data_IF_411968038221
#
_entry.id   IF_411968038221
#
_cell.length_a   1.000
_cell.length_b   1.000
_cell.length_c   1.000
_cell.angle_alpha   90.00
_cell.angle_beta   90.00
_cell.angle_gamma   90.00
#
_symmetry.space_group_name_H-M   'P 1'
#
loop_
_entity.id
_entity.type
_entity.pdbx_description
1 polymer ?
#
# COMPACT_ATOMS: atom_id res chain seq x y z
N UNK A 1 -22.45 -19.47 -13.88
CA UNK A 1 -22.53 -20.61 -14.84
C UNK A 1 -23.40 -20.41 -15.46
N UNK A 2 -22.97 -21.51 -16.71
CA UNK A 2 -24.19 -21.49 -17.95
C UNK A 2 -25.63 -22.28 -16.94
N UNK A 3 -26.66 -21.66 -17.11
CA UNK A 3 -28.04 -22.28 -16.78
C UNK A 3 -28.57 -22.11 -18.48
N UNK A 4 -29.50 -23.53 -18.80
CA UNK A 4 -30.37 -23.66 -19.91
C UNK A 4 -31.50 -22.21 -20.11
N UNK A 5 -31.12 -20.97 -20.61
CA UNK A 5 -32.19 -19.90 -21.07
C UNK A 5 -31.89 -19.13 -20.43
N UNK A 6 -30.91 -18.34 -19.46
CA UNK A 6 -30.06 -17.11 -19.11
C UNK A 6 -29.19 -16.86 -18.65
N UNK A 7 -28.46 -15.76 -18.46
CA UNK A 7 -26.88 -15.42 -17.85
C UNK A 7 -28.14 -15.06 -16.14
N UNK A 8 -27.62 -15.20 -15.33
CA UNK A 8 -27.60 -15.01 -14.24
C UNK A 8 -26.32 -14.25 -13.55
N UNK A 9 -26.64 -12.90 -13.49
CA UNK A 9 -25.65 -12.34 -12.66
C UNK A 9 -25.26 -12.60 -11.19
N UNK A 10 -24.18 -13.26 -10.93
CA UNK A 10 -23.94 -13.78 -9.50
C UNK A 10 -23.43 -12.21 -8.89
N UNK A 11 -24.92 -11.61 -8.30
CA UNK A 11 -24.69 -10.33 -7.71
C UNK A 11 -24.56 -10.49 -6.20
N UNK A 12 -23.03 -11.16 -6.07
CA UNK A 12 -22.55 -11.19 -4.73
C UNK A 12 -21.08 -10.05 -4.68
N UNK A 13 -20.90 -9.44 -4.15
CA UNK A 13 -19.60 -8.02 -4.80
C UNK A 13 -18.57 -9.26 -3.66
N UNK A 14 -18.28 -10.65 -4.28
CA UNK A 14 -16.91 -11.30 -3.87
C UNK A 14 -16.00 -10.51 -4.42
N UNK A 15 -15.03 -9.82 -3.48
CA UNK A 15 -14.08 -8.83 -4.22
C UNK A 15 -13.25 -9.64 -4.95
N UNK A 16 -12.73 -9.23 -6.49
CA UNK A 16 -11.88 -9.68 -7.43
C UNK A 16 -10.26 -10.12 -6.51
N UNK A 17 -10.15 -11.17 -6.99
CA UNK A 17 -9.01 -11.86 -6.24
C UNK A 17 -7.72 -10.58 -6.63
N UNK A 18 -7.01 -10.63 -5.74
CA UNK A 18 -5.85 -9.67 -6.39
C UNK A 18 -4.97 -9.86 -7.63
N UNK A 19 -4.64 -11.28 -7.86
CA UNK A 19 -4.14 -11.90 -8.89
C UNK A 19 -4.82 -11.77 -10.41
N UNK A 20 -6.45 -11.32 -10.40
CA UNK A 20 -7.02 -10.65 -11.68
C UNK A 20 -7.08 -9.24 -11.53
N UNK A 21 -6.28 -8.60 -10.32
CA UNK A 21 -6.25 -7.05 -10.64
C UNK A 21 -4.78 -6.72 -10.86
N UNK A 22 -3.89 -7.48 -11.37
CA UNK A 22 -2.78 -7.16 -11.89
C UNK A 22 -2.70 -6.99 -13.31
N UNK A 23 -3.47 -6.97 -14.03
CA UNK A 23 -3.45 -6.88 -15.58
C UNK A 23 -3.84 -5.37 -15.68
N UNK A 24 -4.58 -5.06 -15.32
CA UNK A 24 -5.35 -3.57 -15.50
C UNK A 24 -4.46 -2.28 -15.18
N UNK A 25 -4.31 -1.27 -15.54
CA UNK A 25 -3.39 0.00 -15.53
C UNK A 25 -1.80 -0.25 -14.69
N UNK A 26 -1.07 -1.44 -15.46
CA UNK A 26 0.14 -1.33 -14.91
C UNK A 26 1.36 -0.39 -15.21
N UNK A 27 0.96 0.55 -16.37
CA UNK A 27 2.26 1.74 -16.59
C UNK A 27 1.77 3.10 -15.61
N UNK A 28 0.75 2.97 -14.78
CA UNK A 28 0.20 3.99 -14.26
C UNK A 28 0.75 3.61 -12.74
N UNK A 29 0.14 2.22 -12.34
CA UNK A 29 0.92 1.63 -11.22
C UNK A 29 2.54 2.18 -11.36
N UNK A 30 3.13 2.00 -12.34
CA UNK A 30 4.86 1.36 -12.59
C UNK A 30 5.25 3.37 -12.20
N UNK A 31 4.86 3.79 -12.93
CA UNK A 31 5.04 5.62 -12.28
C UNK A 31 4.83 6.03 -10.66
N UNK A 32 3.77 5.81 -10.44
CA UNK A 32 3.11 5.87 -9.04
C UNK A 32 4.32 4.89 -8.02
N UNK A 33 5.09 3.90 -8.22
CA UNK A 33 6.00 2.85 -8.09
C UNK A 33 7.29 3.68 -8.05
N UNK A 34 7.44 4.24 -9.07
CA UNK A 34 9.24 4.59 -9.40
C UNK A 34 8.78 6.06 -8.37
N UNK A 35 7.75 6.73 -8.88
CA UNK A 35 7.80 8.23 -7.67
C UNK A 35 8.11 7.89 -5.63
N UNK A 36 7.18 6.85 -5.89
CA UNK A 36 8.15 5.85 -4.41
C UNK A 36 8.82 5.84 -3.63
N UNK A 37 9.04 4.92 -4.77
CA UNK A 37 10.61 4.92 -4.73
C UNK A 37 11.92 5.29 -4.39
N UNK A 38 11.69 6.72 -5.08
CA UNK A 38 12.56 8.01 -4.83
C UNK A 38 12.70 8.46 -3.36
N UNK A 39 11.62 8.39 -2.66
CA UNK A 39 11.81 8.74 -1.70
C UNK A 39 12.71 8.22 -0.56
N UNK A 40 12.83 6.93 -0.78
CA UNK A 40 13.39 5.90 0.09
C UNK A 40 14.67 5.79 -0.22
N UNK A 41 15.20 5.74 1.18
CA UNK A 41 17.14 5.89 1.71
C UNK A 41 17.43 4.57 2.20
N UNK A 42 18.73 3.98 1.88
CA UNK A 42 19.39 3.27 2.36
C UNK A 42 19.36 3.20 4.35
N UNK A 43 18.78 1.93 4.87
CA UNK A 43 19.10 1.91 6.25
C UNK A 43 17.43 2.30 7.01
N UNK A 44 16.45 3.15 5.94
CA UNK A 44 14.87 3.25 6.65
C UNK A 44 14.25 1.98 6.63
N UNK A 45 12.92 2.33 7.39
CA UNK A 45 12.40 1.71 7.91
C UNK A 45 10.91 1.56 7.05
N UNK A 46 10.13 0.61 6.48
CA UNK A 46 9.22 1.44 5.61
C UNK A 46 8.16 0.30 6.11
N UNK A 47 7.25 1.24 6.06
CA UNK A 47 6.03 0.14 6.21
C UNK A 47 4.75 0.21 4.79
N UNK A 48 4.41 -0.95 4.62
CA UNK A 48 3.64 -1.20 3.48
C UNK A 48 2.58 -1.97 3.58
N UNK A 49 1.35 -1.50 3.38
CA UNK A 49 0.34 -2.64 2.73
C UNK A 49 0.19 -3.36 1.72
N UNK A 50 -0.93 -4.41 1.94
CA UNK A 50 -1.41 -4.87 0.49
C UNK A 50 -2.05 -4.23 -0.54
N UNK A 51 -1.66 -4.66 -1.76
CA UNK A 51 -2.40 -3.68 -2.81
C UNK A 51 -1.63 -4.24 -4.31
N UNK A 52 -2.10 -3.60 -5.25
CA UNK A 52 -1.35 -4.53 -6.63
C UNK A 52 -0.55 -2.91 -6.49
N UNK A 53 -0.85 -1.55 -6.13
CA UNK A 53 0.01 -0.71 -6.17
C UNK A 53 1.16 -0.62 -5.52
N UNK A 54 0.89 -1.40 -4.40
CA UNK A 54 1.87 -1.00 -3.12
C UNK A 54 2.82 -2.17 -3.08
N UNK A 55 2.36 -3.33 -3.87
CA UNK A 55 3.51 -4.53 -4.89
C UNK A 55 4.29 -4.22 -5.35
N UNK A 56 3.88 -3.37 -6.81
CA UNK A 56 4.77 -2.37 -7.24
C UNK A 56 5.75 -1.29 -6.70
N UNK A 57 5.66 -0.67 -5.87
CA UNK A 57 6.04 0.03 -4.62
C UNK A 57 6.98 -1.00 -4.73
N UNK A 58 7.18 -2.23 -3.83
CA UNK A 58 7.87 -3.03 -3.08
C UNK A 58 9.19 -3.28 -4.46
N UNK A 59 8.62 -3.45 -5.28
CA UNK A 59 9.20 -4.25 -6.56
C UNK A 59 10.25 -3.07 -6.61
N UNK A 60 9.80 -2.01 -7.44
CA UNK A 60 10.27 -0.53 -7.72
C UNK A 60 11.55 -0.22 -6.81
N UNK A 61 11.21 -0.25 -5.60
CA UNK A 61 12.37 0.09 -4.57
C UNK A 61 13.20 -0.75 -4.64
N UNK A 62 13.21 -1.89 -4.16
CA UNK A 62 14.13 -3.15 -4.64
C UNK A 62 15.08 -3.60 -5.52
N UNK A 63 14.74 -2.89 -6.88
CA UNK A 63 14.88 -2.70 -8.52
C UNK A 63 16.47 -1.95 -8.00
N UNK A 64 15.88 -0.71 -7.35
CA UNK A 64 17.47 0.35 -7.30
C UNK A 64 18.90 -0.04 -6.83
N UNK A 65 19.84 0.39 -7.70
CA UNK A 65 20.94 0.15 -7.35
C UNK A 65 21.39 -0.19 -5.75
N UNK A 66 21.33 0.63 -5.03
CA UNK A 66 21.42 1.50 -3.73
C UNK A 66 20.81 0.29 -2.64
N UNK A 67 20.00 -0.88 -3.28
CA UNK A 67 19.60 -1.89 -2.41
C UNK A 67 19.89 -3.62 -3.02
N UNK A 68 20.97 -3.15 -4.27
CA UNK A 68 21.42 -3.84 -4.94
C UNK A 68 22.39 -5.22 -3.72
N UNK A 69 22.58 -6.13 -3.43
CA UNK A 69 23.75 -7.11 -2.59
C UNK A 69 24.82 -6.25 -2.75
N UNK A 70 25.21 -5.74 -1.60
CA UNK A 70 26.98 -4.99 -1.43
C UNK A 70 27.47 -6.24 -0.37
N UNK A 71 28.76 -6.08 -0.48
CA UNK A 71 29.79 -6.73 0.38
C UNK A 71 29.53 -6.87 1.64
N UNK A 72 29.25 -8.54 1.65
CA UNK A 72 28.63 -9.42 2.85
C UNK A 72 29.46 -9.10 4.35
N UNK A 73 30.24 -7.77 4.02
CA UNK A 73 30.72 -7.32 5.80
C UNK A 73 30.09 -6.17 6.10
N UNK A 74 28.66 -6.11 5.27
CA UNK A 74 27.44 -5.48 5.76
C UNK A 74 26.88 -5.75 7.09
N UNK A 75 26.82 -5.11 7.87
CA UNK A 75 26.12 -6.01 9.16
C UNK A 75 24.55 -5.42 8.93
N UNK A 76 24.23 -4.47 8.62
CA UNK A 76 22.93 -4.05 8.57
C UNK A 76 22.49 -4.10 7.60
N UNK A 77 20.97 -4.98 7.46
CA UNK A 77 20.56 -4.22 6.49
C UNK A 77 20.14 -3.21 5.35
N UNK A 78 20.22 -3.36 3.86
CA UNK A 78 20.54 -2.27 3.53
C UNK A 78 18.63 -1.51 3.34
N UNK A 79 17.93 -2.33 3.55
CA UNK A 79 16.47 -1.30 4.20
C UNK A 79 15.63 -2.91 4.97
N UNK A 80 14.80 -1.98 5.87
CA UNK A 80 13.70 -3.08 6.33
C UNK A 80 12.25 -2.66 6.12
N UNK A 81 11.40 -3.64 6.07
CA UNK A 81 10.47 -3.91 5.41
C UNK A 81 9.92 -4.11 6.23
N UNK A 82 8.51 -3.49 6.39
CA UNK A 82 7.46 -3.95 7.49
C UNK A 82 6.15 -4.55 6.84
N UNK A 83 5.15 -5.20 6.91
CA UNK A 83 4.60 -5.37 5.55
C UNK A 83 3.28 -6.63 6.41
N UNK A 84 2.25 -6.03 6.34
CA UNK A 84 1.10 -7.08 6.36
C UNK A 84 0.63 -7.96 5.27
N UNK A 85 1.52 -7.74 4.48
CA UNK A 85 1.00 -8.40 3.07
C UNK A 85 2.12 -9.38 2.53
N UNK A 86 1.28 -11.15 2.64
CA UNK A 86 2.59 -12.20 2.50
C UNK A 86 2.91 -11.97 1.11
N UNK A 87 2.21 -11.67 -0.07
CA UNK A 87 2.57 -11.49 -1.34
C UNK A 87 4.13 -10.95 -1.46
N UNK A 88 4.00 -9.63 -1.15
CA UNK A 88 5.31 -8.82 -0.79
C UNK A 88 6.32 -9.51 0.00
N UNK A 89 6.16 -10.12 1.35
CA UNK A 89 6.76 -10.48 2.32
C UNK A 89 7.33 -11.76 1.26
N UNK A 90 7.08 -12.36 0.73
CA UNK A 90 7.04 -13.71 0.14
C UNK A 90 8.29 -13.38 -0.88
N UNK A 91 7.87 -12.35 -2.02
CA UNK A 91 8.97 -12.00 -3.07
C UNK A 91 10.30 -11.23 -2.72
N UNK A 92 9.98 -10.14 -1.43
CA UNK A 92 11.23 -9.74 -0.73
C UNK A 92 11.93 -10.27 0.20
N UNK A 93 11.60 -11.97 0.43
CA UNK A 93 12.14 -12.85 1.40
C UNK A 93 13.64 -13.71 0.21
N UNK A 94 13.57 -13.59 -0.31
CA UNK A 94 14.24 -13.83 -1.35
C UNK A 94 15.81 -13.00 -1.41
N UNK A 95 15.96 -11.73 -0.52
CA UNK A 95 17.23 -10.80 -1.06
C UNK A 95 17.51 -10.59 0.49
N UNK A 96 18.68 -11.31 0.62
CA UNK A 96 19.40 -11.07 1.68
C UNK A 96 19.90 -9.98 2.83
N UNK A 97 19.56 -9.09 1.60
CA UNK A 97 20.12 -7.25 2.21
C UNK A 97 18.76 -6.81 2.26
N UNK A 98 17.53 -7.00 2.58
CA UNK A 98 16.68 -6.50 2.82
C UNK A 98 16.07 -7.17 3.93
N UNK A 99 15.74 -6.56 4.90
CA UNK A 99 15.23 -7.45 6.19
C UNK A 99 13.76 -6.85 6.32
N UNK A 100 13.37 -8.26 6.30
CA UNK A 100 11.40 -8.00 6.08
C UNK A 100 11.22 -8.45 7.41
N UNK A 101 9.67 -7.64 8.43
CA UNK A 101 9.20 -8.04 9.45
C UNK A 101 8.08 -8.22 8.50
N UNK A 102 7.34 -9.60 9.13
CA UNK A 102 5.98 -9.67 8.44
C UNK A 102 4.75 -9.43 9.82
N UNK A 103 3.85 -8.76 10.08
CA UNK A 103 3.82 -8.48 11.00
C UNK A 103 2.31 -9.81 11.72
N UNK A 104 2.48 -11.09 10.65
CA UNK A 104 1.33 -12.06 11.44
C UNK A 104 0.19 -11.94 11.25
N UNK A 105 -0.56 -12.80 11.67
CA UNK A 105 -2.33 -12.65 11.78
C UNK A 105 -2.74 -13.69 10.75
N UNK A 106 -3.90 -13.37 10.51
CA UNK A 106 -4.82 -13.86 9.21
C UNK A 106 -5.28 -13.47 8.09
N UNK A 107 -4.84 -14.41 6.87
CA UNK A 107 -4.50 -14.40 5.85
C UNK A 107 -5.87 -14.20 5.39
N UNK A 108 -5.85 -13.18 4.45
CA UNK A 108 -7.11 -12.64 3.44
C UNK A 108 -6.80 -13.03 2.24
N UNK A 109 -7.54 -14.21 1.70
CA UNK A 109 -7.07 -14.83 0.27
C UNK A 109 -7.46 -13.56 -0.44
N UNK A 110 -8.47 -12.98 -0.71
CA UNK A 110 -8.82 -11.95 -1.60
C UNK A 110 -7.73 -10.84 -1.57
N UNK A 111 -7.23 -10.44 -0.49
CA UNK A 111 -6.06 -8.78 -0.66
C UNK A 111 -4.81 -9.75 -0.22
N UNK A 112 -4.14 -10.94 0.03
CA UNK A 112 -3.19 -11.60 0.84
C UNK A 112 -2.96 -10.38 1.92
N UNK A 113 -3.74 -9.65 2.20
CA UNK A 113 -3.16 -9.05 4.03
C UNK A 113 -3.60 -9.83 4.90
N UNK A 114 -2.72 -10.03 6.06
CA UNK A 114 -2.99 -10.25 7.39
C UNK A 114 -3.23 -9.52 7.99
N UNK A 115 -4.65 -9.89 9.52
CA UNK A 115 -5.36 -9.18 9.66
C UNK A 115 -5.80 -10.08 10.97
N UNK A 116 -6.25 -9.24 12.12
CA UNK A 116 -6.71 -9.56 13.07
C UNK A 116 -5.79 -8.99 14.09
N UNK A 117 -6.11 -9.98 15.58
CA UNK A 117 -4.99 -8.75 16.48
C UNK A 117 -3.38 -9.14 17.00
N UNK A 118 -3.13 -10.49 16.66
CA UNK A 118 -1.45 -11.08 16.01
C UNK A 118 -1.16 -9.90 15.35
N UNK A 119 -1.42 -9.46 14.14
CA UNK A 119 -1.04 -8.36 13.48
C UNK A 119 -0.46 -7.08 14.46
N UNK A 120 -1.20 -6.80 15.34
CA UNK A 120 -0.95 -5.48 15.92
C UNK A 120 -0.48 -5.54 16.83
N UNK A 121 0.01 -6.86 17.79
CA UNK A 121 1.14 -7.09 18.38
C UNK A 121 2.86 -6.58 17.84
N UNK A 122 3.06 -6.96 16.86
CA UNK A 122 3.96 -6.77 15.99
C UNK A 122 4.15 -5.42 16.20
N UNK A 123 3.28 -4.48 15.44
CA UNK A 123 3.21 -3.12 15.23
C UNK A 123 3.53 -2.35 16.34
N UNK A 124 3.49 -2.60 17.19
CA UNK A 124 3.54 -1.83 18.64
C UNK A 124 4.96 -2.22 19.15
N UNK A 125 5.42 -2.78 18.61
CA UNK A 125 7.43 -2.63 19.10
C UNK A 125 7.73 -2.28 17.84
N UNK A 126 7.61 -1.68 16.74
CA UNK A 126 8.27 -1.28 15.46
C UNK A 126 8.19 0.44 15.57
N UNK A 127 9.34 0.77 15.01
CA UNK A 127 9.21 2.53 14.20
C UNK A 127 9.39 2.43 12.53
N UNK A 128 8.39 3.13 12.07
CA UNK A 128 8.45 3.43 10.54
C UNK A 128 8.91 4.63 9.78
N UNK A 129 9.89 5.20 8.97
CA UNK A 129 10.07 6.07 8.65
C UNK A 129 9.27 6.60 7.71
N UNK A 130 8.57 5.65 7.01
CA UNK A 130 7.92 5.85 5.18
C UNK A 130 7.01 4.80 5.41
N UNK A 131 5.50 5.17 5.48
CA UNK A 131 4.57 4.16 5.12
C UNK A 131 3.76 4.56 4.33
N UNK A 132 4.27 3.30 3.22
CA UNK A 132 3.84 3.43 1.94
C UNK A 132 2.36 2.82 2.06
N UNK A 133 1.27 3.31 1.79
CA UNK A 133 -0.55 2.99 2.06
C UNK A 133 -1.21 2.84 0.60
N UNK A 134 -1.79 1.54 0.04
CA UNK A 134 -2.50 1.58 -0.61
C UNK A 134 -4.14 1.95 -0.59
N UNK A 135 -4.93 2.47 -1.02
CA UNK A 135 -6.69 2.07 -0.27
C UNK A 135 -7.22 1.87 -1.25
N UNK A 136 -8.55 1.56 -0.80
CA UNK A 136 -9.61 1.09 -2.38
C UNK A 136 -10.24 2.85 -2.41
N UNK A 137 -10.61 3.69 -1.48
CA UNK A 137 -11.01 5.24 -1.53
C UNK A 137 -9.82 5.98 -0.93
N UNK A 138 -10.26 7.47 -1.38
CA UNK A 138 -9.42 8.48 -0.48
C UNK A 138 -10.25 9.42 -1.24
N UNK A 139 -10.57 10.43 0.24
CA UNK A 139 -10.98 11.96 -0.24
C UNK A 139 -11.44 12.80 0.57
N UNK A 140 -11.08 14.00 0.36
CA UNK A 140 -10.22 15.13 1.04
C UNK A 140 -11.43 15.39 2.82
N UNK A 141 -12.47 14.66 3.01
CA UNK A 141 -13.18 14.95 4.09
C UNK A 141 -13.14 13.36 4.91
N UNK A 142 -13.29 12.46 4.47
CA UNK A 142 -13.12 11.50 5.31
C UNK A 142 -11.26 10.40 5.25
N UNK A 143 -10.68 10.85 4.65
CA UNK A 143 -9.37 10.81 4.07
C UNK A 143 -9.44 9.24 3.15
N UNK A 144 -8.12 8.37 3.98
CA UNK A 144 -7.72 7.09 3.06
C UNK A 144 -8.93 6.19 3.80
N UNK A 145 -9.08 5.14 3.04
CA UNK A 145 -10.32 4.35 3.39
C UNK A 145 -9.95 2.73 2.78
N UNK A 146 -10.15 1.48 3.39
CA UNK A 146 -11.04 0.39 2.81
C UNK A 146 -11.87 -0.29 2.99
N UNK A 147 -11.73 -1.16 2.02
CA UNK A 147 -13.35 -1.71 1.85
C UNK A 147 -13.63 -3.04 3.51
N UNK A 148 -12.43 -3.26 4.18
CA UNK A 148 -13.03 -4.38 5.14
C UNK A 148 -12.43 -3.77 6.27
N UNK A 149 -12.93 -3.40 7.40
CA UNK A 149 -12.49 -2.88 8.79
C UNK A 149 -11.20 -3.64 9.05
N UNK A 150 -10.84 -5.21 9.19
CA UNK A 150 -9.98 -5.97 9.46
C UNK A 150 -8.43 -5.25 8.77
N UNK A 151 -8.81 -5.19 7.30
CA UNK A 151 -7.46 -4.31 6.65
C UNK A 151 -7.23 -2.84 7.28
N UNK A 152 -8.42 -2.58 7.22
CA UNK A 152 -8.31 -0.87 7.59
C UNK A 152 -7.88 -0.56 9.48
N UNK A 153 -7.95 -1.74 10.00
CA UNK A 153 -7.72 -1.70 11.14
C UNK A 153 -6.09 -1.85 11.34
N UNK A 154 -5.41 -2.63 10.59
CA UNK A 154 -3.98 -3.25 9.99
C UNK A 154 -3.18 -2.14 9.84
N UNK A 155 -3.81 -1.73 8.39
CA UNK A 155 -3.44 -0.67 7.89
C UNK A 155 -2.95 0.84 9.20
N UNK A 156 -4.01 1.04 9.06
CA UNK A 156 -4.12 2.60 10.68
C UNK A 156 -3.00 1.54 11.49
N UNK A 157 -2.66 0.66 11.54
CA UNK A 157 -1.85 0.39 12.89
C UNK A 157 -0.28 0.71 12.29
N UNK A 158 -0.07 0.50 10.83
CA UNK A 158 1.06 0.86 10.23
C UNK A 158 1.18 2.26 10.20
N UNK A 159 0.32 2.96 9.40
CA UNK A 159 -0.17 4.55 9.44
C UNK A 159 0.41 5.17 10.58
N UNK A 160 0.07 4.80 11.50
CA UNK A 160 0.39 5.05 13.66
C UNK A 160 1.94 5.21 13.69
N UNK A 161 2.11 4.04 13.29
CA UNK A 161 3.58 3.62 13.57
C UNK A 161 4.82 4.80 12.59
N UNK A 162 4.07 5.49 11.85
CA UNK A 162 5.30 6.06 10.79
C UNK A 162 5.54 7.43 11.16
N UNK A 163 6.47 8.00 10.34
CA UNK A 163 7.19 9.39 10.46
C UNK A 163 6.37 10.46 9.58
N UNK A 164 6.20 9.58 8.45
CA UNK A 164 5.74 9.58 7.14
C UNK A 164 4.45 8.94 6.62
N UNK A 165 3.01 9.43 6.41
CA UNK A 165 2.52 8.65 5.49
C UNK A 165 2.74 9.06 4.36
N UNK A 166 2.72 8.18 3.20
CA UNK A 166 2.64 8.16 1.65
C UNK A 166 1.54 7.44 1.47
N UNK A 167 0.48 7.84 0.68
CA UNK A 167 -0.57 7.41 0.27
C UNK A 167 -0.50 7.20 -1.31
N UNK A 168 -0.39 5.60 -2.01
CA UNK A 168 -0.08 5.45 -3.73
C UNK A 168 -1.05 4.90 -3.97
N UNK A 169 -1.83 5.95 -5.60
CA UNK A 169 -3.09 5.35 -5.87
C UNK A 169 -3.13 5.79 -7.14
N UNK A 170 -4.28 5.24 -7.91
CA UNK A 170 -4.28 5.88 -9.27
C UNK A 170 -6.21 6.65 -9.14
N UNK A 171 -5.81 7.57 -9.66
CA UNK A 171 -7.19 8.23 -10.23
C UNK A 171 -8.33 7.71 -9.88
N UNK A 172 -8.68 6.47 -9.89
CA UNK A 172 -10.00 6.18 -10.01
C UNK A 172 -10.55 5.79 -8.98
N UNK A 173 -9.62 6.26 -7.84
CA UNK A 173 -10.02 5.79 -6.38
C UNK A 173 -10.24 6.76 -5.69
N UNK A 174 -10.38 8.08 -6.03
CA UNK A 174 -10.92 9.40 -5.85
C UNK A 174 -12.76 9.40 -5.67
N UNK A 175 -13.01 8.45 -6.82
CA UNK A 175 -14.30 8.70 -7.58
C UNK A 175 -15.23 6.80 -6.51
N UNK A 176 -14.51 6.66 -5.36
CA UNK A 176 -14.73 5.73 -4.52
C UNK A 176 -15.27 6.26 -3.35
N UNK A 177 -16.24 5.46 -3.12
CA UNK A 177 -16.35 4.54 -0.96
C UNK A 177 -15.81 3.59 -0.81
N UNK A 178 -15.43 3.83 0.61
CA UNK A 178 -15.37 2.81 1.16
C UNK A 178 -15.38 2.34 2.76
N UNK A 179 -15.77 1.18 3.67
CA UNK A 179 -16.02 1.07 4.46
C UNK A 179 -15.69 1.39 5.99
N UNK A 180 -14.34 1.30 5.87
CA UNK A 180 -13.55 1.36 6.95
C UNK A 180 -12.12 2.54 6.39
N UNK A 181 -12.12 3.41 7.79
CA UNK A 181 -11.35 4.44 7.41
C UNK A 181 -9.35 3.61 8.02
N UNK A 182 -8.54 4.44 7.05
CA UNK A 182 -7.37 3.86 7.47
C UNK A 182 -7.19 5.30 8.33
N UNK A 183 -6.83 6.24 7.54
CA UNK A 183 -6.12 7.35 8.16
C UNK A 183 -7.20 8.81 7.83
N UNK A 184 -7.00 9.96 8.78
CA UNK A 184 -7.87 10.81 8.38
C UNK A 184 -6.64 11.64 7.28
N UNK A 185 -7.25 12.75 6.55
CA UNK A 185 -6.80 13.51 5.71
C UNK A 185 -5.92 13.99 6.27
N UNK A 186 -5.71 14.67 7.61
CA UNK A 186 -5.13 15.65 8.32
C UNK A 186 -3.79 14.99 8.76
N UNK A 187 -3.34 13.64 8.53
CA UNK A 187 -2.45 12.52 8.79
C UNK A 187 -1.31 12.16 7.64
N UNK A 188 -2.34 12.69 6.53
CA UNK A 188 -1.14 12.00 5.16
C UNK A 188 -0.40 13.15 4.60
N UNK A 189 0.52 12.96 4.80
CA UNK A 189 1.88 13.97 4.13
C UNK A 189 2.06 13.97 2.89
N UNK A 190 1.85 12.74 2.35
CA UNK A 190 2.60 13.11 0.61
C UNK A 190 0.87 12.16 -0.05
N UNK A 191 0.69 12.38 -1.65
CA UNK A 191 0.10 11.62 -2.29
C UNK A 191 0.37 11.50 -3.66
N UNK A 192 0.89 10.07 -4.06
CA UNK A 192 1.03 9.81 -5.41
C UNK A 192 -0.10 9.49 -6.08
N UNK A 193 0.13 9.57 -7.35
CA UNK A 193 -1.13 9.50 -8.03
C UNK A 193 -0.77 10.27 -9.73
N UNK A 194 -1.75 9.83 -10.36
CA UNK A 194 -1.83 9.91 -12.06
C UNK A 194 -2.14 10.77 -12.23
N UNK A 195 -2.03 11.38 -13.17
CA UNK A 195 -3.06 12.75 -14.16
C UNK A 195 -4.19 12.48 -14.37
N UNK A 196 -4.65 11.61 -14.07
CA UNK A 196 -6.20 11.37 -14.27
C UNK A 196 -7.04 12.05 -13.13
N UNK A 197 -6.12 12.35 -12.19
CA UNK A 197 -6.68 13.05 -11.05
C UNK A 197 -7.37 14.57 -11.56
N UNK A 198 -8.91 15.02 -10.65
CA UNK A 198 -9.35 16.06 -10.66
C UNK A 198 -8.39 16.99 -10.14
N UNK A 199 -8.22 18.27 -10.90
CA UNK A 199 -7.57 19.81 -10.61
C UNK A 199 -8.49 20.14 -9.24
N UNK A 200 -9.51 19.98 -9.04
CA UNK A 200 -10.23 20.60 -8.06
C UNK A 200 -9.97 19.64 -6.60
N UNK A 201 -9.65 18.61 -6.65
CA UNK A 201 -9.26 17.44 -5.61
C UNK A 201 -7.84 17.78 -5.80
N UNK A 202 -6.91 18.02 -6.43
CA UNK A 202 -5.77 18.32 -6.01
C UNK A 202 -5.72 19.94 -5.22
N UNK A 203 -6.72 21.19 -5.55
CA UNK A 203 -6.75 22.14 -5.20
C UNK A 203 -7.07 21.34 -3.31
N UNK A 204 -7.95 20.93 -3.07
CA UNK A 204 -9.24 20.83 -2.11
C UNK A 204 -7.84 19.81 -1.10
N UNK A 205 -6.68 19.30 -1.58
CA UNK A 205 -5.90 17.94 -0.92
C UNK A 205 -5.01 18.79 -0.73
N UNK A 206 -4.19 19.69 -1.42
CA UNK A 206 -3.36 21.23 -1.17
C UNK A 206 -3.92 21.98 0.12
N UNK A 207 -5.02 22.56 -0.03
CA UNK A 207 -5.15 23.20 1.18
C UNK A 207 -5.48 22.92 2.22
N UNK A 208 -5.50 21.18 2.98
CA UNK A 208 -5.94 20.58 3.51
C UNK A 208 -4.15 20.13 4.04
N UNK A 209 -3.25 20.88 3.42
CA UNK A 209 -1.45 20.19 3.83
C UNK A 209 -0.97 18.81 3.29
N UNK A 210 -1.82 18.08 2.24
CA UNK A 210 -0.99 17.05 1.65
C UNK A 210 -0.07 17.56 0.34
N UNK A 211 1.01 17.35 0.16
CA UNK A 211 1.79 16.92 -0.74
C UNK A 211 1.00 16.13 -1.86
N UNK A 212 1.29 16.50 -3.13
CA UNK A 212 0.82 15.96 -4.24
C UNK A 212 1.82 15.57 -5.22
N UNK A 213 1.52 14.63 -5.21
CA UNK A 213 2.92 14.04 -6.94
C UNK A 213 2.04 13.57 -7.86
N UNK A 214 2.04 14.31 -8.65
CA UNK A 214 1.28 13.96 -10.00
C UNK A 214 2.38 13.28 -11.19
N UNK A 215 2.18 11.99 -11.50
CA UNK A 215 2.75 11.01 -12.08
C UNK A 215 2.39 11.02 -13.72
#
# INVERSE_FOLDING_TARGET
SRTHGGAVATGGSLGIPLTYKVAKDDEVKQRIAEAAADMVSRYDVIGINGGTTTTAVARAIVARSEFAPGDVSDLQPALTVVTNAVNIAAELTVRHQIKIVVTGGVARPQSYELTGPFAEEVLKEVNIDIAFLGVEAIDSLIGAAARHEDEARVNRQIAARARKIVVVTDSSKFKKSAFASISPISDIDILITDSGIDSRIVKDFRALGVEIVIV
#
